data_IF_339039404053
#
_entry.id   IF_339039404053
#
_cell.length_a   1.000
_cell.length_b   1.000
_cell.length_c   1.000
_cell.angle_alpha   90.00
_cell.angle_beta   90.00
_cell.angle_gamma   90.00
#
_symmetry.space_group_name_H-M   'P 1'
#
loop_
_entity.id
_entity.type
_entity.pdbx_description
1 polymer ?
#
# COMPACT_ATOMS: atom_id res chain seq x y z
N UNK A 1 -2.56 -50.14 -20.62
CA UNK A 1 -2.55 -48.92 -20.36
C UNK A 1 -3.87 -47.76 -19.63
N UNK A 2 -4.81 -48.05 -20.31
CA UNK A 2 -5.78 -47.16 -20.00
C UNK A 2 -6.13 -47.42 -18.44
N UNK A 3 -6.05 -48.40 -17.55
CA UNK A 3 -5.73 -48.59 -15.96
C UNK A 3 -4.96 -47.31 -15.40
N UNK A 4 -3.69 -46.96 -16.17
CA UNK A 4 -2.84 -46.38 -15.47
C UNK A 4 -3.00 -44.80 -16.04
N UNK A 5 -3.78 -44.43 -17.20
CA UNK A 5 -3.84 -43.21 -17.80
C UNK A 5 -5.20 -42.94 -16.42
N UNK A 6 -6.09 -43.65 -16.33
CA UNK A 6 -6.89 -43.34 -14.90
C UNK A 6 -6.27 -42.78 -13.63
N UNK A 7 -5.36 -44.20 -12.85
CA UNK A 7 -4.71 -43.41 -11.91
C UNK A 7 -4.08 -42.16 -11.60
N UNK A 8 -3.66 -42.34 -13.09
CA UNK A 8 -2.61 -40.81 -12.99
C UNK A 8 -3.62 -39.85 -13.00
N UNK A 9 -4.93 -39.60 -13.36
CA UNK A 9 -6.13 -38.61 -13.39
C UNK A 9 -6.79 -38.47 -11.93
N UNK A 10 -6.87 -39.92 -10.91
CA UNK A 10 -7.06 -39.84 -9.68
C UNK A 10 -6.32 -39.00 -8.83
N UNK A 11 -5.06 -39.41 -8.83
CA UNK A 11 -3.57 -38.62 -8.57
C UNK A 11 -4.13 -37.00 -8.50
N UNK A 12 -3.95 -36.78 -10.12
CA UNK A 12 -3.77 -35.52 -10.36
C UNK A 12 -5.03 -34.52 -9.67
N UNK A 13 -6.45 -35.27 -9.46
CA UNK A 13 -7.55 -34.50 -9.20
C UNK A 13 -7.59 -34.45 -7.54
N UNK A 14 -6.57 -35.55 -6.63
CA UNK A 14 -6.44 -35.70 -5.48
C UNK A 14 -5.60 -34.54 -5.20
N UNK A 15 -4.67 -34.19 -5.86
CA UNK A 15 -3.61 -33.02 -5.39
C UNK A 15 -4.17 -31.56 -5.99
N UNK A 16 -5.59 -31.63 -6.76
CA UNK A 16 -6.41 -30.31 -7.08
C UNK A 16 -6.91 -30.31 -5.35
N UNK A 17 -7.74 -31.43 -4.93
CA UNK A 17 -8.39 -31.02 -3.89
C UNK A 17 -7.65 -30.53 -3.12
N UNK A 18 -6.74 -30.95 -2.81
CA UNK A 18 -5.46 -30.34 -1.63
C UNK A 18 -5.39 -29.19 -1.76
N UNK A 19 -5.17 -28.57 -2.66
CA UNK A 19 -4.90 -27.14 -3.10
C UNK A 19 -6.35 -26.28 -2.95
N UNK A 20 -7.27 -27.06 -3.46
CA UNK A 20 -8.43 -25.91 -3.18
C UNK A 20 -8.78 -25.83 -1.77
N UNK A 21 -8.42 -27.24 -1.07
CA UNK A 21 -8.00 -26.76 0.73
C UNK A 21 -7.69 -26.06 1.04
N UNK A 22 -6.34 -25.99 0.54
CA UNK A 22 -5.35 -24.78 0.93
C UNK A 22 -6.04 -23.28 0.61
N UNK A 23 -6.27 -23.10 -0.04
CA UNK A 23 -6.85 -21.89 -0.96
C UNK A 23 -8.45 -20.94 -0.02
N UNK A 24 -9.26 -22.73 0.63
CA UNK A 24 -10.43 -22.45 1.31
C UNK A 24 -9.81 -21.92 2.30
N UNK A 25 -8.81 -22.39 3.10
CA UNK A 25 -8.44 -21.96 4.99
C UNK A 25 -7.75 -20.98 4.22
N UNK A 26 -7.10 -20.32 3.50
CA UNK A 26 -6.16 -19.13 3.37
C UNK A 26 -7.10 -18.19 2.90
N UNK A 27 -8.80 -18.13 2.06
CA UNK A 27 -9.19 -17.02 2.06
C UNK A 27 -9.95 -16.70 3.85
N UNK A 28 -10.11 -17.43 4.38
CA UNK A 28 -10.45 -17.43 6.24
C UNK A 28 -9.93 -16.79 6.65
N UNK A 29 -8.26 -17.24 6.74
CA UNK A 29 -6.95 -16.74 7.48
C UNK A 29 -6.88 -15.38 6.56
N UNK A 30 -7.32 -14.94 5.76
CA UNK A 30 -6.58 -13.16 5.42
C UNK A 30 -7.73 -12.57 5.37
N UNK A 31 -9.12 -13.05 5.67
CA UNK A 31 -9.84 -12.49 5.89
C UNK A 31 -9.92 -12.01 7.22
N UNK A 32 -9.49 -12.92 8.36
CA UNK A 32 -9.02 -12.65 10.26
C UNK A 32 -8.61 -11.67 9.94
N UNK A 33 -7.29 -12.01 9.01
CA UNK A 33 -6.18 -10.81 9.54
C UNK A 33 -6.49 -9.59 9.19
N UNK A 34 -7.48 -9.64 8.02
CA UNK A 34 -7.35 -8.13 7.41
C UNK A 34 -8.90 -6.88 8.63
N UNK A 35 -9.65 -8.10 8.76
CA UNK A 35 -10.35 -7.74 10.19
C UNK A 35 -9.78 -7.38 11.44
N UNK A 36 -8.74 -8.03 11.70
CA UNK A 36 -7.88 -7.31 13.07
C UNK A 36 -6.98 -6.55 12.76
N UNK A 37 -6.67 -6.00 11.75
CA UNK A 37 -6.08 -4.81 11.15
C UNK A 37 -6.82 -3.44 11.30
N UNK A 38 -8.05 -3.70 10.70
CA UNK A 38 -9.27 -3.00 11.12
C UNK A 38 -9.39 -2.46 12.33
N UNK A 39 -10.05 -3.25 13.15
CA UNK A 39 -10.24 -3.37 14.51
C UNK A 39 -9.00 -2.75 15.24
N UNK A 40 -8.04 -3.47 15.06
CA UNK A 40 -6.70 -2.16 15.31
C UNK A 40 -7.08 -0.81 15.30
N UNK A 41 -6.91 -0.48 14.16
CA UNK A 41 -6.99 0.93 13.32
C UNK A 41 -8.10 1.91 13.98
N UNK A 42 -9.01 1.19 14.29
CA UNK A 42 -10.15 1.74 14.89
C UNK A 42 -10.11 1.89 16.31
N UNK A 43 -9.36 0.87 17.08
CA UNK A 43 -9.56 1.17 18.26
C UNK A 43 -8.41 2.53 18.75
N UNK A 44 -7.44 2.47 18.11
CA UNK A 44 -6.41 3.10 18.43
C UNK A 44 -7.01 4.75 17.67
N UNK A 45 -7.96 5.14 17.03
CA UNK A 45 -8.21 6.25 16.93
C UNK A 45 -9.20 6.63 17.77
N UNK A 46 -10.00 5.54 18.15
CA UNK A 46 -10.73 6.05 19.54
C UNK A 46 -10.14 6.67 20.50
N UNK A 47 -8.87 5.81 20.84
CA UNK A 47 -8.05 5.94 22.17
C UNK A 47 -7.66 7.19 21.91
N UNK A 48 -6.82 7.58 21.09
CA UNK A 48 -6.46 9.12 20.66
C UNK A 48 -7.93 10.29 21.18
N UNK A 49 -8.83 10.39 20.34
CA UNK A 49 -9.78 10.68 20.80
C UNK A 49 -10.43 10.93 22.37
N UNK A 50 -10.22 9.90 22.93
CA UNK A 50 -10.91 9.63 24.29
C UNK A 50 -9.92 10.27 24.74
N UNK A 51 -8.37 10.01 24.64
CA UNK A 51 -7.44 11.24 25.40
C UNK A 51 -7.59 12.87 25.38
N UNK A 52 -8.08 13.23 23.66
CA UNK A 52 -8.14 14.71 23.76
C UNK A 52 -9.41 15.09 24.43
N UNK A 53 -10.26 14.15 24.50
CA UNK A 53 -11.79 14.58 25.24
C UNK A 53 -11.43 15.16 26.82
N UNK A 54 -11.00 14.05 27.03
CA UNK A 54 -10.24 13.79 29.10
C UNK A 54 -9.50 15.09 29.15
N UNK A 55 -8.45 15.16 27.96
CA UNK A 55 -7.30 16.24 28.38
C UNK A 55 -8.08 18.06 28.48
N UNK A 56 -9.41 18.60 27.46
CA UNK A 56 -10.13 19.79 27.42
C UNK A 56 -10.71 19.32 29.09
N UNK A 57 -11.46 18.25 29.13
CA UNK A 57 -12.64 18.09 30.47
C UNK A 57 -11.58 18.65 31.48
N UNK A 58 -10.25 18.09 31.58
CA UNK A 58 -9.42 18.70 32.68
C UNK A 58 -8.91 20.16 32.88
N UNK A 59 -8.66 20.29 31.74
CA UNK A 59 -8.31 21.94 31.15
C UNK A 59 -9.98 22.70 31.97
N UNK A 60 -11.25 22.29 31.39
CA UNK A 60 -12.35 23.12 32.13
C UNK A 60 -12.37 23.03 33.47
N UNK A 61 -12.04 21.59 33.94
CA UNK A 61 -11.96 22.01 35.65
C UNK A 61 -10.98 22.66 36.39
N UNK A 62 -10.19 22.55 35.72
CA UNK A 62 -9.07 23.62 36.59
C UNK A 62 -9.18 25.10 36.24
N UNK A 63 -9.63 25.10 35.03
CA UNK A 63 -10.14 26.77 34.97
C UNK A 63 -11.14 26.96 36.07
N UNK A 64 -12.66 26.23 36.33
CA UNK A 64 -13.31 26.39 36.84
C UNK A 64 -13.24 26.74 38.30
N UNK A 65 -12.29 25.73 38.83
CA UNK A 65 -11.44 25.73 40.17
C UNK A 65 -11.01 27.06 40.70
N UNK A 66 -9.94 27.50 39.73
CA UNK A 66 -8.88 28.39 39.60
C UNK A 66 -10.15 30.25 39.37
N UNK A 67 -11.38 29.45 38.62
CA UNK A 67 -12.12 31.22 39.30
C UNK A 67 -13.13 31.07 39.74
N UNK A 68 -13.06 30.13 40.24
CA UNK A 68 -14.08 30.07 41.57
C UNK A 68 -13.73 30.48 42.72
N UNK A 69 -11.87 29.45 43.17
CA UNK A 69 -11.30 30.26 44.14
C UNK A 69 -11.02 31.61 44.28
N UNK A 70 -10.63 32.26 42.45
CA UNK A 70 -10.03 34.13 42.67
C UNK A 70 -11.49 34.54 43.24
N UNK A 71 -13.14 34.50 42.63
CA UNK A 71 -13.57 35.03 43.64
C UNK A 71 -13.98 35.08 44.66
N UNK A 72 -14.19 33.87 45.55
CA UNK A 72 -13.65 33.47 47.21
C UNK A 72 -13.11 34.45 47.11
N UNK A 73 -11.79 34.05 46.81
CA UNK A 73 -11.14 35.57 47.50
C UNK A 73 -11.33 36.50 47.93
N UNK A 74 -12.00 36.81 46.69
CA UNK A 74 -12.42 38.49 46.91
C UNK A 74 -13.63 38.94 47.62
N UNK A 75 -14.68 37.66 47.96
CA UNK A 75 -15.35 38.12 48.48
C UNK A 75 -15.24 37.66 50.13
N UNK A 76 -14.13 37.36 50.35
CA UNK A 76 -13.17 37.27 51.80
C UNK A 76 -12.62 38.45 52.03
N UNK A 77 -12.08 39.22 51.13
CA UNK A 77 -11.74 40.56 51.17
C UNK A 77 -12.83 41.78 51.21
N UNK A 78 -13.69 41.40 50.39
CA UNK A 78 -14.80 42.32 50.66
C UNK A 78 -15.50 42.12 52.14
N UNK A 79 -16.10 41.15 52.74
CA UNK A 79 -16.43 40.89 53.96
C UNK A 79 -15.58 41.85 54.72
N UNK A 80 -14.31 41.41 54.81
CA UNK A 80 -13.34 42.33 55.73
C UNK A 80 -13.66 44.01 55.54
N UNK A 81 -13.18 44.02 54.39
CA UNK A 81 -13.83 45.81 53.83
C UNK A 81 -14.68 46.33 55.14
N UNK A 82 -15.74 45.36 54.78
CA UNK A 82 -16.96 45.91 54.88
C UNK A 82 -17.31 45.65 56.60
N UNK A 83 -16.26 44.60 57.25
CA UNK A 83 -16.02 44.77 58.78
C UNK A 83 -15.75 46.09 59.69
N UNK A 84 -14.37 46.11 58.80
CA UNK A 84 -13.47 47.41 58.96
C UNK A 84 -14.45 48.64 58.89
N UNK A 85 -15.20 49.09 58.19
CA UNK A 85 -16.02 49.96 57.73
C UNK A 85 -16.72 50.45 58.82
N UNK A 86 -17.58 49.16 59.11
CA UNK A 86 -18.57 48.97 60.43
C UNK A 86 -18.22 49.30 61.55
N UNK A 87 -17.36 48.74 61.97
CA UNK A 87 -16.25 49.65 63.33
C UNK A 87 -15.84 51.02 63.16
N UNK A 88 -15.09 51.10 62.28
CA UNK A 88 -15.07 52.54 62.38
C UNK A 88 -16.06 53.55 62.10
N UNK A 89 -17.50 53.22 61.95
CA UNK A 89 -18.44 53.97 62.05
C UNK A 89 -18.90 54.35 63.28
N UNK A 90 -18.76 53.30 63.91
CA UNK A 90 -19.90 52.89 65.21
C UNK A 90 -18.59 53.29 66.47
N UNK A 91 -17.26 53.49 66.16
CA UNK A 91 -16.02 54.78 66.77
C UNK A 91 -16.23 56.21 66.65
N UNK A 92 -17.04 56.43 65.32
CA UNK A 92 -17.47 57.94 65.06
C UNK A 92 -18.66 58.50 65.62
N UNK A 93 -19.68 57.21 66.19
CA UNK A 93 -21.15 57.41 66.69
C UNK A 93 -20.70 57.52 68.23
N UNK A 94 -19.61 57.42 68.91
CA UNK A 94 -18.87 57.28 70.18
C UNK A 94 -18.42 58.61 70.18
N UNK A 95 -18.22 59.81 69.52
CA UNK A 95 -17.31 60.88 69.58
C UNK A 95 -18.38 61.82 70.52
N UNK A 96 -17.31 62.37 71.10
CA UNK A 96 -18.40 63.55 71.84
C UNK A 96 -18.77 64.79 71.31
N UNK A 97 -19.91 65.67 71.24
CA UNK A 97 -20.42 66.48 70.74
C UNK A 97 -19.57 67.76 69.84
N UNK A 98 -18.58 67.57 70.76
CA UNK A 98 -17.49 68.93 70.66
C UNK A 98 -16.30 68.86 70.20
N UNK A 99 -15.80 67.96 69.17
CA UNK A 99 -14.68 67.72 68.99
C UNK A 99 -14.60 68.40 67.19
N UNK A 100 -13.26 69.10 67.17
CA UNK A 100 -13.40 69.64 66.09
C UNK A 100 -13.22 68.71 64.50
N UNK A 101 -13.46 69.58 63.24
CA UNK A 101 -13.90 68.67 62.29
C UNK A 101 -12.41 67.93 61.88
N UNK A 102 -12.16 66.57 62.67
CA UNK A 102 -11.19 65.84 62.30
C UNK A 102 -10.83 65.36 60.39
N UNK A 103 -10.71 65.48 59.87
CA UNK A 103 -10.21 64.86 58.64
C UNK A 103 -10.07 63.19 58.90
N UNK A 104 -11.37 62.84 58.18
CA UNK A 104 -11.00 61.56 58.10
C UNK A 104 -10.99 60.91 56.68
N UNK A 105 -9.58 60.35 56.84
CA UNK A 105 -9.26 59.44 55.57
C UNK A 105 -10.45 58.23 55.86
N UNK A 106 -11.26 58.67 54.55
CA UNK A 106 -12.20 57.18 54.43
C UNK A 106 -10.80 56.11 53.40
N UNK A 107 -10.93 54.75 53.52
CA UNK A 107 -10.06 54.31 53.25
C UNK A 107 -10.63 54.24 51.11
N UNK A 108 -9.72 54.01 50.43
CA UNK A 108 -10.15 53.84 48.88
C UNK A 108 -11.03 52.90 48.57
N UNK A 109 -12.30 53.17 48.57
CA UNK A 109 -13.13 51.89 48.53
C UNK A 109 -12.65 51.01 46.98
N UNK A 110 -12.65 49.76 47.56
CA UNK A 110 -12.69 48.53 46.21
C UNK A 110 -13.16 49.11 44.60
N UNK A 111 -12.94 48.74 43.31
CA UNK A 111 -13.63 49.24 42.47
C UNK A 111 -14.73 48.42 42.37
N UNK A 112 -15.97 49.18 42.26
CA UNK A 112 -17.17 48.11 41.96
C UNK A 112 -16.96 46.82 40.97
N UNK A 113 -17.39 46.00 41.03
CA UNK A 113 -17.81 45.03 40.67
C UNK A 113 -18.81 44.48 39.65
N UNK A 114 -18.51 45.12 38.33
CA UNK A 114 -19.30 44.57 37.76
C UNK A 114 -19.87 42.82 36.97
N UNK A 115 -21.05 42.68 37.45
CA UNK A 115 -21.55 41.38 37.01
C UNK A 115 -21.35 40.80 35.68
N UNK A 116 -20.81 41.56 35.30
CA UNK A 116 -20.62 40.85 33.72
C UNK A 116 -19.19 40.17 33.30
N UNK A 117 -19.38 38.36 32.97
CA UNK A 117 -20.41 37.89 32.14
C UNK A 117 -20.35 36.18 32.91
N UNK A 118 -21.74 36.07 32.74
CA UNK A 118 -22.02 34.31 32.84
C UNK A 118 -21.89 33.56 32.03
N UNK A 119 -20.90 33.57 31.22
CA UNK A 119 -20.64 32.54 29.91
C UNK A 119 -19.15 31.87 29.94
N UNK A 120 -18.39 32.10 31.00
CA UNK A 120 -17.12 30.93 31.26
C UNK A 120 -16.65 30.12 30.19
N UNK A 121 -17.83 29.08 29.74
CA UNK A 121 -17.38 27.91 29.55
C UNK A 121 -18.72 27.39 28.24
N UNK A 122 -19.67 28.47 27.96
CA UNK A 122 -20.68 28.59 26.93
C UNK A 122 -20.19 27.98 25.27
N UNK A 123 -18.85 28.40 25.10
CA UNK A 123 -18.16 28.38 24.05
C UNK A 123 -17.50 26.60 23.43
N UNK A 124 -17.39 26.35 24.74
CA UNK A 124 -16.80 24.96 24.55
C UNK A 124 -17.66 23.67 23.97
N UNK A 125 -19.05 23.67 24.60
CA UNK A 125 -19.70 22.33 24.11
C UNK A 125 -20.21 23.10 22.50
N UNK A 126 -20.37 23.96 21.79
CA UNK A 126 -20.60 24.36 20.78
C UNK A 126 -19.12 23.77 19.34
N UNK A 127 -17.73 24.10 20.04
CA UNK A 127 -16.70 23.74 19.67
C UNK A 127 -16.51 22.34 19.50
N UNK A 128 -16.80 21.32 20.28
CA UNK A 128 -17.09 19.93 20.68
C UNK A 128 -18.01 19.79 19.68
N UNK A 129 -19.05 19.84 19.62
CA UNK A 129 -20.31 20.09 18.71
C UNK A 129 -20.07 19.90 17.43
N UNK A 130 -19.27 21.32 16.79
CA UNK A 130 -18.75 21.17 15.60
C UNK A 130 -17.74 20.44 15.06
N UNK A 131 -17.05 20.19 16.01
CA UNK A 131 -15.92 18.98 15.74
C UNK A 131 -16.45 18.00 15.23
N UNK A 132 -17.28 17.41 16.24
CA UNK A 132 -18.26 15.89 15.98
C UNK A 132 -18.97 16.05 15.02
N UNK A 133 -19.37 16.83 14.25
CA UNK A 133 -20.34 16.77 13.07
C UNK A 133 -19.48 16.76 12.22
N UNK A 134 -18.47 17.57 12.09
CA UNK A 134 -17.06 17.51 11.03
C UNK A 134 -16.41 15.76 10.70
N UNK A 135 -16.08 15.33 11.84
CA UNK A 135 -15.80 13.94 12.20
C UNK A 135 -16.94 13.01 11.53
N UNK A 136 -18.19 13.25 11.79
CA UNK A 136 -18.89 12.03 11.51
C UNK A 136 -19.20 12.35 9.60
N UNK A 137 -19.32 13.62 9.67
CA UNK A 137 -19.42 13.90 7.97
C UNK A 137 -18.14 12.90 7.23
N UNK A 138 -16.91 13.01 7.38
CA UNK A 138 -16.22 12.72 6.70
C UNK A 138 -16.16 11.26 6.41
N UNK A 139 -16.15 10.53 8.04
CA UNK A 139 -15.99 9.05 8.13
C UNK A 139 -17.50 8.50 7.87
N UNK A 140 -18.43 9.29 7.31
CA UNK A 140 -19.89 8.41 6.61
C UNK A 140 -19.56 9.01 5.44
N UNK A 141 -18.97 9.75 5.27
CA UNK A 141 -18.35 9.97 3.25
C UNK A 141 -17.57 8.88 3.08
N UNK A 142 -16.47 8.70 3.72
CA UNK A 142 -15.44 7.62 3.54
C UNK A 142 -15.24 5.96 4.07
N UNK A 143 -16.25 5.88 4.49
CA UNK A 143 -16.77 4.86 5.05
C UNK A 143 -17.81 4.18 3.49
N UNK A 144 -18.52 4.63 3.11
CA UNK A 144 -19.28 5.10 2.04
C UNK A 144 -18.60 4.51 0.74
N UNK A 145 -17.35 5.19 0.50
CA UNK A 145 -16.56 5.16 -0.86
C UNK A 145 -16.24 3.32 -0.47
N UNK A 146 -15.73 3.48 0.66
CA UNK A 146 -14.96 2.20 1.30
C UNK A 146 -15.87 0.63 0.85
N UNK A 147 -17.11 0.59 1.12
CA UNK A 147 -17.94 0.49 1.34
C UNK A 147 -18.40 -0.34 -0.34
N UNK A 148 -18.16 0.78 -1.00
CA UNK A 148 -18.47 0.42 -2.56
C UNK A 148 -17.21 0.07 -2.90
N UNK A 149 -15.75 -0.10 -2.89
CA UNK A 149 -15.01 -0.94 -2.76
C UNK A 149 -14.66 -2.14 -2.53
N UNK A 150 -16.03 -2.46 -1.51
CA UNK A 150 -15.91 -4.23 -1.51
C UNK A 150 -16.55 -5.13 -2.59
N UNK A 151 -17.49 -4.50 -3.36
CA UNK A 151 -17.94 -5.43 -4.03
C UNK A 151 -16.69 -5.63 -5.37
N UNK A 152 -16.12 -4.64 -5.83
CA UNK A 152 -14.89 -4.78 -6.82
C UNK A 152 -13.77 -5.49 -6.41
N UNK A 153 -13.54 -5.71 -5.11
CA UNK A 153 -12.92 -6.53 -4.82
C UNK A 153 -13.10 -8.02 -4.65
N UNK A 154 -14.68 -8.19 -4.57
CA UNK A 154 -14.76 -9.55 -4.59
C UNK A 154 -15.25 -9.85 -5.85
N UNK A 155 -15.72 -8.79 -6.68
CA UNK A 155 -16.41 -9.20 -7.81
C UNK A 155 -15.21 -9.82 -9.33
N UNK A 156 -13.58 -8.47 -8.79
CA UNK A 156 -12.71 -9.67 -9.09
C UNK A 156 -12.50 -11.08 -8.77
N UNK A 157 -13.00 -12.09 -9.19
CA UNK A 157 -12.69 -13.03 -9.17
C UNK A 157 -11.29 -13.49 -8.87
N UNK A 158 -10.61 -13.93 -8.54
CA UNK A 158 -9.45 -14.58 -8.41
C UNK A 158 -8.91 -15.21 -9.61
N UNK A 159 -8.61 -14.77 -10.40
CA UNK A 159 -8.24 -15.11 -11.78
C UNK A 159 -7.27 -16.21 -11.74
N UNK A 160 -7.71 -17.22 -11.60
CA UNK A 160 -7.38 -18.75 -11.34
C UNK A 160 -6.00 -19.11 -11.86
N UNK A 161 -4.97 -18.38 -10.81
CA UNK A 161 -3.28 -18.24 -11.75
C UNK A 161 -2.96 -20.12 -12.60
N UNK A 162 -3.04 -19.89 -13.64
CA UNK A 162 -3.28 -21.47 -14.31
C UNK A 162 -1.34 -22.37 -13.11
N UNK A 163 -2.17 -23.89 -12.74
CA UNK A 163 -1.32 -24.16 -11.79
C UNK A 163 -0.76 -25.67 -12.64
N UNK A 164 -1.52 -26.07 -13.93
CA UNK A 164 -1.29 -27.25 -14.41
C UNK A 164 -1.25 -26.92 -15.99
N UNK A 165 0.37 -27.67 -16.42
CA UNK A 165 0.25 -27.31 -17.89
C UNK A 165 -1.13 -26.96 -18.88
N UNK A 166 -2.19 -27.83 -18.45
CA UNK A 166 -3.44 -27.68 -19.72
C UNK A 166 -4.08 -26.57 -19.35
N UNK A 167 -3.93 -26.36 -17.71
CA UNK A 167 -4.57 -24.55 -17.94
C UNK A 167 -3.65 -23.79 -19.02
N UNK A 168 -2.45 -23.82 -18.41
CA UNK A 168 -1.16 -22.67 -19.17
C UNK A 168 -1.81 -22.95 -20.90
N UNK A 169 -2.05 -23.84 -21.03
CA UNK A 169 -2.82 -24.30 -22.87
C UNK A 169 -3.70 -23.64 -23.14
N UNK A 170 -4.75 -23.24 -22.50
CA UNK A 170 -5.80 -22.85 -22.85
C UNK A 170 -4.93 -20.78 -23.12
N UNK A 171 -3.60 -20.46 -22.65
CA UNK A 171 -3.26 -19.26 -23.33
C UNK A 171 -2.23 -19.21 -24.65
N UNK A 172 -2.35 -20.11 -24.88
CA UNK A 172 -1.39 -20.58 -25.96
C UNK A 172 -1.09 -19.65 -27.11
N UNK A 173 -0.02 -19.43 -27.36
CA UNK A 173 0.57 -18.67 -28.66
C UNK A 173 1.27 -19.17 -29.20
N UNK A 174 1.32 -19.37 -30.95
CA UNK A 174 2.43 -19.51 -31.62
C UNK A 174 3.02 -18.54 -32.38
N UNK A 175 4.45 -18.49 -31.62
CA UNK A 175 5.57 -17.51 -32.16
C UNK A 175 6.11 -18.08 -33.22
N UNK A 176 6.91 -17.22 -34.12
CA UNK A 176 7.59 -17.18 -34.66
C UNK A 176 8.70 -16.12 -34.76
N UNK A 177 10.06 -16.11 -35.19
CA UNK A 177 11.26 -15.71 -35.19
C UNK A 177 11.27 -14.68 -36.41
N UNK A 178 11.52 -13.57 -35.77
CA UNK A 178 11.23 -12.00 -36.77
C UNK A 178 13.51 -12.05 -37.68
N UNK A 179 13.14 -12.56 -38.69
CA UNK A 179 14.52 -12.52 -39.65
C UNK A 179 14.71 -11.31 -39.46
N UNK A 180 13.97 -10.25 -39.67
CA UNK A 180 14.84 -8.79 -39.47
C UNK A 180 15.54 -8.51 -38.29
N UNK A 181 15.42 -9.23 -36.73
CA UNK A 181 15.95 -8.99 -35.64
C UNK A 181 16.84 -9.90 -35.75
N UNK A 182 16.90 -11.27 -36.09
CA UNK A 182 18.31 -12.07 -35.98
C UNK A 182 19.58 -11.62 -36.28
N UNK A 183 20.13 -12.17 -35.32
CA UNK A 183 21.98 -11.75 -35.48
C UNK A 183 22.00 -12.91 -36.64
N UNK A 184 23.38 -11.99 -37.45
CA UNK A 184 23.51 -12.60 -37.77
C UNK A 184 24.40 -14.32 -38.20
N UNK A 185 24.94 -14.19 -36.80
CA UNK A 185 25.40 -15.88 -36.35
C UNK A 185 24.16 -17.04 -36.47
N UNK A 186 22.67 -16.19 -36.54
CA UNK A 186 21.44 -17.48 -36.25
C UNK A 186 21.42 -17.67 -37.50
N UNK A 187 20.84 -19.32 -37.62
CA UNK A 187 20.38 -19.87 -38.71
C UNK A 187 19.14 -19.84 -38.23
N UNK A 188 17.74 -19.00 -38.92
CA UNK A 188 16.22 -19.66 -39.31
C UNK A 188 15.69 -20.56 -39.53
N UNK A 189 15.18 -21.67 -39.18
CA UNK A 189 14.60 -23.07 -39.96
C UNK A 189 13.08 -23.10 -39.70
N UNK A 190 12.30 -24.07 -40.45
CA UNK A 190 10.87 -24.74 -39.92
C UNK A 190 10.44 -23.65 -39.98
N UNK A 191 10.04 -22.88 -40.59
CA UNK A 191 9.09 -21.74 -40.98
C UNK A 191 9.24 -20.97 -39.82
N UNK A 192 10.63 -20.55 -39.62
CA UNK A 192 10.96 -19.58 -38.24
C UNK A 192 10.82 -19.96 -36.96
N UNK A 193 10.44 -21.09 -36.70
CA UNK A 193 9.71 -21.70 -35.07
C UNK A 193 11.54 -22.08 -34.76
N UNK A 194 12.47 -22.30 -35.36
CA UNK A 194 14.01 -22.75 -35.59
C UNK A 194 14.71 -21.91 -35.31
N UNK A 195 16.00 -21.70 -34.19
CA UNK A 195 16.90 -21.04 -34.42
C UNK A 195 17.75 -21.92 -34.33
N UNK A 196 19.19 -21.66 -35.34
CA UNK A 196 20.43 -22.74 -34.17
C UNK A 196 21.91 -21.57 -34.37
N UNK A 197 22.06 -21.55 -33.51
CA UNK A 197 23.85 -20.90 -33.08
C UNK A 197 24.93 -21.73 -33.70
N UNK A 198 25.47 -21.10 -35.13
CA UNK A 198 26.05 -21.43 -36.24
C UNK A 198 27.44 -21.31 -36.08
N UNK A 199 27.64 -19.95 -35.24
CA UNK A 199 28.97 -19.14 -35.49
C UNK A 199 29.40 -18.78 -36.51
N UNK A 200 28.78 -18.81 -37.60
CA UNK A 200 28.74 -18.32 -39.29
C UNK A 200 27.95 -17.55 -39.67
N UNK A 201 28.52 -16.39 -40.77
CA UNK A 201 27.59 -15.22 -40.71
C UNK A 201 26.58 -15.51 -41.70
N UNK A 202 25.20 -15.90 -41.23
CA UNK A 202 24.40 -16.05 -42.42
C UNK A 202 24.57 -14.62 -43.53
N UNK A 203 23.51 -14.81 -44.56
CA UNK A 203 22.99 -14.14 -45.59
C UNK A 203 21.98 -13.30 -44.86
N UNK A 204 21.80 -12.78 -44.22
CA UNK A 204 20.29 -12.02 -44.23
C UNK A 204 20.69 -10.29 -45.02
N UNK A 205 19.35 -9.63 -45.31
CA UNK A 205 19.09 -8.28 -45.73
C UNK A 205 19.26 -7.49 -44.59
N UNK A 206 19.72 -6.32 -44.59
CA UNK A 206 20.49 -4.86 -44.03
C UNK A 206 19.38 -5.02 -43.16
N UNK A 207 19.21 -4.66 -41.96
CA UNK A 207 17.98 -3.94 -41.20
C UNK A 207 18.27 -3.47 -39.96
N UNK A 208 18.12 -1.88 -39.58
CA UNK A 208 18.24 -1.25 -38.52
C UNK A 208 17.48 -2.48 -37.00
N UNK A 209 16.81 -3.18 -37.29
CA UNK A 209 15.95 -3.72 -36.37
C UNK A 209 16.82 -4.91 -35.80
N UNK A 210 17.70 -5.45 -36.33
CA UNK A 210 18.69 -6.13 -36.51
C UNK A 210 20.00 -6.08 -34.99
N UNK A 211 19.82 -7.16 -34.48
CA UNK A 211 21.08 -7.58 -33.30
C UNK A 211 22.23 -7.58 -34.19
N UNK A 212 23.43 -6.90 -33.93
CA UNK A 212 24.82 -6.85 -34.66
C UNK A 212 25.62 -7.36 -33.98
N UNK A 213 25.80 -7.27 -32.38
CA UNK A 213 26.82 -7.90 -31.64
C UNK A 213 26.50 -9.00 -31.35
N UNK A 214 25.28 -8.96 -30.35
CA UNK A 214 24.62 -10.89 -29.63
C UNK A 214 24.11 -11.33 -30.40
N UNK A 215 24.18 -12.31 -30.33
CA UNK A 215 23.45 -13.83 -31.00
C UNK A 215 22.52 -13.89 -30.59
N UNK A 216 21.31 -13.02 -30.89
CA UNK A 216 19.66 -12.98 -30.29
C UNK A 216 18.70 -12.71 -31.28
N UNK A 217 17.57 -13.06 -31.38
CA UNK A 217 16.36 -12.66 -32.48
C UNK A 217 15.32 -12.79 -31.09
N UNK A 218 14.14 -12.06 -31.59
CA UNK A 218 12.88 -11.28 -31.29
C UNK A 218 11.88 -12.49 -31.89
N UNK A 219 10.89 -12.49 -31.13
CA UNK A 219 9.29 -13.06 -32.28
C UNK A 219 8.79 -11.71 -32.82
N UNK A 220 8.12 -12.61 -34.00
CA UNK A 220 7.10 -11.49 -35.21
C UNK A 220 6.02 -10.62 -34.00
N UNK A 221 5.36 -11.81 -33.18
CA UNK A 221 4.53 -11.48 -32.77
C UNK A 221 4.75 -10.88 -31.17
N UNK A 222 3.03 -10.04 -30.66
CA UNK A 222 3.76 -9.25 -29.16
C UNK A 222 2.45 -9.83 -28.42
N UNK A 223 3.21 -10.44 -27.45
CA UNK A 223 2.06 -10.99 -25.95
C UNK A 223 1.14 -10.39 -25.44
N UNK A 224 -0.07 -10.00 -26.06
CA UNK A 224 -1.27 -9.23 -25.34
C UNK A 224 -1.82 -10.46 -24.55
N UNK A 225 -1.99 -9.13 -23.09
CA UNK A 225 -3.03 -10.17 -22.07
C UNK A 225 -2.10 -11.45 -21.31
N UNK A 226 -2.84 -12.26 -21.05
CA UNK A 226 -2.41 -13.17 -20.49
C UNK A 226 -2.10 -14.21 -22.36
N UNK A 227 -0.80 -14.72 -22.21
CA UNK A 227 0.21 -15.53 -23.03
C UNK A 227 1.24 -16.87 -22.40
N UNK A 228 1.13 -17.82 -23.17
CA UNK A 228 1.64 -18.97 -23.17
C UNK A 228 2.38 -18.80 -24.17
N UNK A 229 3.47 -19.47 -24.29
CA UNK A 229 4.47 -20.45 -25.07
C UNK A 229 5.45 -21.28 -24.48
N UNK A 230 5.91 -22.25 -25.18
CA UNK A 230 6.85 -23.17 -24.97
C UNK A 230 8.13 -23.44 -25.79
N UNK A 231 9.49 -23.83 -25.31
CA UNK A 231 10.36 -23.82 -26.58
C UNK A 231 10.90 -24.93 -26.17
N UNK A 232 11.11 -25.52 -26.87
CA UNK A 232 12.34 -26.97 -26.54
C UNK A 232 13.65 -26.41 -27.08
N UNK A 233 14.87 -27.11 -26.37
CA UNK A 233 15.86 -26.51 -26.51
C UNK A 233 17.17 -27.66 -26.36
N UNK A 234 17.84 -27.54 -27.06
CA UNK A 234 19.14 -28.59 -27.09
C UNK A 234 20.41 -27.82 -27.02
N UNK A 235 21.49 -28.56 -26.33
CA UNK A 235 22.92 -28.22 -26.60
C UNK A 235 23.78 -27.65 -25.15
N UNK A 236 24.61 -26.76 -24.74
CA UNK A 236 25.04 -26.26 -23.52
C UNK A 236 24.58 -25.18 -23.13
N UNK A 237 23.51 -24.76 -23.53
CA UNK A 237 22.66 -23.45 -22.90
C UNK A 237 21.96 -22.90 -23.98
N UNK A 238 20.75 -22.23 -23.54
CA UNK A 238 20.02 -21.14 -24.05
C UNK A 238 19.54 -20.17 -23.42
N UNK A 239 19.19 -18.66 -24.22
CA UNK A 239 18.10 -17.74 -23.26
C UNK A 239 17.23 -17.70 -24.04
N UNK A 240 15.81 -17.70 -22.80
CA UNK A 240 14.84 -17.51 -23.66
C UNK A 240 14.44 -16.37 -22.65
N UNK A 241 13.69 -15.11 -23.71
CA UNK A 241 13.43 -14.10 -23.01
C UNK A 241 12.55 -13.40 -23.55
N UNK A 242 11.87 -12.87 -23.01
CA UNK A 242 10.53 -11.21 -22.91
C UNK A 242 11.75 -9.85 -22.84
N UNK A 243 11.08 -9.42 -23.45
CA UNK A 243 11.58 -8.05 -24.40
C UNK A 243 10.80 -7.01 -24.63
N UNK A 244 10.71 -5.59 -24.48
CA UNK A 244 10.08 -4.92 -24.88
C UNK A 244 10.52 -4.18 -25.89
N UNK A 245 9.54 -4.03 -27.36
CA UNK A 245 10.27 -4.21 -28.31
C UNK A 245 11.41 -2.73 -28.51
N UNK A 246 11.20 -1.40 -27.77
CA UNK A 246 12.12 -0.52 -27.38
C UNK A 246 13.66 -1.15 -26.85
N UNK A 247 13.92 -2.13 -27.00
CA UNK A 247 15.19 -2.81 -26.50
C UNK A 247 16.42 -2.37 -27.04
N UNK A 248 17.46 -1.69 -26.66
CA UNK A 248 18.58 -1.84 -27.65
C UNK A 248 19.75 -2.74 -28.50
N UNK A 249 19.86 -2.44 -29.75
CA UNK A 249 20.08 -3.76 -30.72
C UNK A 249 21.28 -3.83 -31.03
N UNK A 250 21.89 -2.78 -31.35
CA UNK A 250 23.23 -1.91 -31.95
C UNK A 250 24.25 -1.77 -31.09
N UNK A 251 25.29 -2.33 -31.41
CA UNK A 251 26.34 -2.30 -30.59
C UNK A 251 26.99 -3.63 -29.92
N UNK A 252 28.16 -3.34 -28.84
CA UNK A 252 28.15 -4.09 -28.46
C UNK A 252 28.14 -3.95 -26.51
N UNK A 253 27.01 -2.94 -26.14
CA UNK A 253 27.21 -2.60 -25.10
C UNK A 253 26.31 -4.00 -24.45
N UNK A 254 26.23 -4.05 -22.87
CA UNK A 254 25.72 -5.17 -22.23
C UNK A 254 24.11 -4.66 -22.34
N UNK A 255 23.65 -3.42 -22.81
CA UNK A 255 22.20 -2.83 -22.54
C UNK A 255 21.37 -3.80 -23.74
N UNK A 256 22.49 -4.01 -25.07
CA UNK A 256 21.80 -5.00 -26.01
C UNK A 256 21.48 -6.52 -25.18
N UNK A 257 22.22 -6.69 -24.34
CA UNK A 257 21.87 -7.95 -23.69
C UNK A 257 20.44 -8.57 -23.48
N UNK A 258 19.77 -9.03 -23.75
CA UNK A 258 18.92 -9.83 -22.80
C UNK A 258 18.80 -10.16 -21.30
N UNK A 259 18.11 -9.65 -20.35
CA UNK A 259 18.28 -9.79 -18.50
C UNK A 259 18.96 -8.87 -18.81
N UNK A 260 20.07 -8.31 -19.43
CA UNK A 260 21.14 -7.50 -18.93
C UNK A 260 20.58 -5.81 -19.15
N UNK A 261 19.40 -5.42 -18.93
CA UNK A 261 18.81 -4.09 -18.65
C UNK A 261 17.69 -4.09 -18.25
N UNK A 262 16.69 -2.74 -18.36
CA UNK A 262 15.72 -2.62 -17.66
C UNK A 262 14.34 -3.07 -18.34
N UNK A 263 14.70 -3.47 -19.99
CA UNK A 263 13.43 -3.39 -20.88
C UNK A 263 13.62 -5.34 -21.33
N UNK A 264 14.10 -5.78 -20.37
CA UNK A 264 13.98 -7.32 -20.84
C UNK A 264 14.57 -8.21 -19.22
N UNK A 265 14.16 -9.26 -19.37
CA UNK A 265 13.79 -10.54 -18.43
C UNK A 265 14.06 -12.17 -19.29
N UNK A 266 15.17 -12.82 -18.65
CA UNK A 266 15.87 -13.67 -19.58
C UNK A 266 16.04 -14.98 -18.10
N UNK A 267 15.12 -15.81 -18.82
CA UNK A 267 15.85 -17.20 -18.06
C UNK A 267 17.02 -17.78 -18.62
N UNK A 268 18.13 -17.58 -18.18
CA UNK A 268 19.64 -18.50 -18.57
C UNK A 268 19.06 -20.17 -18.22
N UNK A 269 18.78 -20.79 -19.63
CA UNK A 269 19.15 -22.38 -19.09
C UNK A 269 20.40 -23.13 -19.40
N UNK A 270 21.30 -24.16 -18.51
CA UNK A 270 22.06 -24.94 -18.90
C UNK A 270 21.63 -26.50 -18.56
N UNK A 271 22.44 -27.13 -18.85
CA UNK A 271 22.44 -28.84 -18.41
C UNK A 271 22.15 -28.56 -16.61
N UNK A 272 23.04 -27.49 -16.05
CA UNK A 272 23.58 -28.06 -14.85
C UNK A 272 22.66 -26.49 -13.89
N UNK A 273 22.03 -25.58 -14.69
CA UNK A 273 21.21 -24.53 -13.37
C UNK A 273 20.53 -24.01 -14.39
N UNK A 274 19.65 -23.36 -13.25
CA UNK A 274 18.94 -22.33 -13.91
C UNK A 274 19.49 -20.70 -13.51
N UNK A 275 19.13 -19.79 -14.17
CA UNK A 275 19.23 -18.39 -13.42
C UNK A 275 18.79 -17.61 -14.41
N UNK A 276 17.40 -16.57 -13.17
CA UNK A 276 16.93 -15.75 -13.86
C UNK A 276 17.89 -14.37 -14.05
N UNK A 277 17.78 -13.46 -14.64
CA UNK A 277 18.13 -12.13 -15.39
C UNK A 277 17.50 -11.09 -15.80
N UNK A 278 17.73 -9.97 -15.09
CA UNK A 278 16.83 -8.75 -15.04
C UNK A 278 17.56 -7.86 -15.02
N UNK A 279 17.70 -6.78 -15.96
CA UNK A 279 18.86 -5.46 -15.56
C UNK A 279 20.06 -5.39 -15.11
N UNK A 280 20.90 -6.82 -15.17
CA UNK A 280 22.13 -7.47 -15.04
C UNK A 280 22.12 -7.90 -13.80
N UNK A 281 21.13 -8.28 -13.13
CA UNK A 281 21.23 -9.26 -11.63
C UNK A 281 20.80 -10.24 -11.95
N UNK A 282 21.33 -11.53 -11.48
CA UNK A 282 21.45 -12.77 -12.15
C UNK A 282 21.15 -13.88 -10.88
N UNK A 283 20.04 -14.54 -10.55
CA UNK A 283 19.46 -15.01 -9.52
C UNK A 283 19.23 -16.34 -9.57
N UNK A 284 20.02 -17.66 -9.20
CA UNK A 284 19.66 -18.51 -9.45
C UNK A 284 18.47 -19.42 -8.92
N UNK A 285 18.03 -19.95 -10.00
CA UNK A 285 16.66 -20.67 -9.70
C UNK A 285 16.19 -22.18 -9.10
N UNK A 286 16.34 -22.75 -8.25
CA UNK A 286 15.45 -23.93 -8.36
C UNK A 286 14.96 -24.81 -9.22
N UNK A 287 15.51 -25.55 -10.23
CA UNK A 287 14.91 -26.44 -11.22
C UNK A 287 14.81 -27.98 -11.02
N UNK A 288 14.38 -28.12 -11.97
CA UNK A 288 14.62 -29.69 -12.27
C UNK A 288 15.03 -29.61 -13.96
N UNK A 289 16.05 -29.85 -13.91
CA UNK A 289 16.27 -29.87 -15.44
C UNK A 289 15.38 -30.61 -16.72
N UNK A 290 14.84 -29.16 -17.12
CA UNK A 290 13.82 -30.03 -18.26
C UNK A 290 14.74 -29.31 -19.93
N UNK A 291 14.72 -30.20 -20.68
CA UNK A 291 14.87 -29.53 -21.75
C UNK A 291 13.59 -28.83 -23.07
N UNK A 292 12.64 -28.78 -22.18
CA UNK A 292 11.38 -27.89 -22.64
C UNK A 292 10.64 -26.55 -21.30
N UNK A 293 11.10 -25.59 -21.57
CA UNK A 293 10.21 -24.28 -21.21
C UNK A 293 9.03 -24.01 -21.68
N UNK A 294 8.19 -23.53 -20.34
CA UNK A 294 7.22 -23.20 -20.24
C UNK A 294 7.63 -21.44 -20.17
N UNK A 295 6.74 -20.56 -21.11
CA UNK A 295 6.80 -18.89 -20.57
C UNK A 295 5.35 -18.54 -20.49
N UNK A 296 4.70 -18.03 -19.33
CA UNK A 296 3.76 -17.60 -19.44
C UNK A 296 3.94 -16.46 -18.74
N UNK A 297 3.17 -15.36 -19.56
CA UNK A 297 2.74 -13.72 -19.43
C UNK A 297 1.40 -13.70 -19.05
N UNK A 298 1.07 -12.52 -18.04
CA UNK A 298 0.32 -12.29 -17.33
C UNK A 298 0.08 -10.33 -17.46
N UNK A 299 0.31 -9.88 -18.61
CA UNK A 299 0.17 -8.27 -18.53
C UNK A 299 -0.61 -7.41 -17.15
N UNK A 300 -1.69 -8.30 -17.60
CA UNK A 300 -3.01 -7.59 -16.39
C UNK A 300 -2.97 -7.77 -15.09
N UNK A 301 -2.33 -8.82 -14.96
CA UNK A 301 -1.78 -9.29 -13.29
C UNK A 301 -0.57 -9.05 -12.81
N UNK A 302 0.33 -8.20 -13.69
CA UNK A 302 1.68 -7.69 -13.43
C UNK A 302 2.46 -9.32 -13.14
N UNK A 303 2.37 -10.21 -13.30
CA UNK A 303 3.07 -11.58 -13.16
C UNK A 303 3.73 -12.13 -14.75
N UNK A 304 5.06 -12.59 -14.90
CA UNK A 304 5.59 -13.58 -15.24
C UNK A 304 6.33 -14.73 -14.90
N UNK A 305 5.70 -15.84 -15.41
CA UNK A 305 5.95 -17.16 -14.68
C UNK A 305 6.93 -18.23 -15.99
N UNK A 306 8.06 -18.37 -15.94
CA UNK A 306 8.91 -19.53 -16.30
C UNK A 306 8.18 -20.95 -15.35
N UNK A 307 8.16 -21.89 -16.06
CA UNK A 307 7.81 -23.13 -15.83
C UNK A 307 8.63 -24.33 -16.58
#
# INVERSE_FOLDING_TARGET
MFKQKILQQIQDREWDLKILQEEHENIGRSADAALVDIWKNFTQFVSVMEKQINEITQQIKTQQESEQQRIKDHQEKLQQEIVDLKVKFFDLDNLPDNSAPLKIKIPPSSPRICSCTLRYFADFPTAVASLTSKLQQTLSEDFLKISQTIPEVLLSKPQLQPKIRSEFLQYSRSLTLDPNTAHTMLLLSNDNQKVIFTGEHQTYSQNSERFTHWPQVLSRESLPGRSYFEVDWVGEGVYVALALKSIKRQGNSYECVFGSNEKSWALCCTKQSYSFMYNGVKTKVKFLSSQRIGVYLDYAGRNSVFL
#
